data_IF_343625146627
#
_entry.id   IF_343625146627
#
_cell.length_a   1.000
_cell.length_b   1.000
_cell.length_c   1.000
_cell.angle_alpha   90.00
_cell.angle_beta   90.00
_cell.angle_gamma   90.00
#
_symmetry.space_group_name_H-M   'P 1'
#
loop_
_entity.id
_entity.type
_entity.pdbx_description
1 polymer ?
#
# COMPACT_ATOMS: atom_id res chain seq x y z
N UNK A 1 -27.44 41.61 -53.47
CA UNK A 1 -27.74 40.10 -53.02
C UNK A 1 -27.03 38.75 -52.90
N UNK A 2 -26.33 38.64 -53.44
CA UNK A 2 -24.91 37.58 -53.77
C UNK A 2 -24.00 37.85 -52.74
N UNK A 3 -23.43 39.09 -51.81
CA UNK A 3 -22.42 39.50 -51.29
C UNK A 3 -22.97 39.18 -49.66
N UNK A 4 -24.05 38.66 -49.10
CA UNK A 4 -24.63 38.50 -47.72
C UNK A 4 -25.12 37.26 -47.83
N UNK A 5 -24.62 36.18 -49.04
CA UNK A 5 -25.00 35.12 -48.93
C UNK A 5 -23.56 33.94 -48.40
N UNK A 6 -22.55 34.84 -49.21
CA UNK A 6 -21.85 34.03 -48.77
C UNK A 6 -20.72 34.20 -47.62
N UNK A 7 -21.24 35.70 -46.65
CA UNK A 7 -20.62 35.63 -45.74
C UNK A 7 -20.98 35.14 -44.34
N UNK A 8 -22.38 34.77 -44.55
CA UNK A 8 -22.85 34.01 -43.89
C UNK A 8 -22.14 32.38 -43.62
N UNK A 9 -22.27 32.06 -45.19
CA UNK A 9 -21.57 30.70 -44.99
C UNK A 9 -19.90 30.17 -44.71
N UNK A 10 -19.69 31.53 -44.36
CA UNK A 10 -17.74 31.14 -43.90
C UNK A 10 -18.29 31.31 -42.61
N UNK A 11 -18.93 31.94 -42.13
CA UNK A 11 -19.72 32.39 -40.53
C UNK A 11 -19.72 30.86 -40.10
N UNK A 12 -20.59 30.22 -40.62
CA UNK A 12 -20.88 28.81 -40.56
C UNK A 12 -20.15 27.54 -40.31
N UNK A 13 -19.16 27.66 -41.32
CA UNK A 13 -18.15 27.07 -41.84
C UNK A 13 -17.04 27.34 -40.45
N UNK A 14 -16.98 28.30 -39.79
CA UNK A 14 -15.90 28.60 -38.43
C UNK A 14 -16.66 27.91 -36.93
N UNK A 15 -17.58 28.92 -37.43
CA UNK A 15 -18.81 27.69 -36.04
C UNK A 15 -18.55 26.42 -36.13
N UNK A 16 -18.45 25.93 -36.82
CA UNK A 16 -18.95 24.12 -36.82
C UNK A 16 -17.27 23.83 -36.77
N UNK A 17 -15.96 24.33 -37.24
CA UNK A 17 -14.61 24.27 -36.97
C UNK A 17 -14.57 24.46 -35.42
N UNK A 18 -15.17 25.18 -35.19
CA UNK A 18 -14.66 25.52 -33.53
C UNK A 18 -15.31 24.46 -32.74
N UNK A 19 -16.61 23.99 -33.12
CA UNK A 19 -17.17 23.13 -31.95
C UNK A 19 -16.28 21.69 -32.57
N UNK A 20 -15.92 21.60 -33.47
CA UNK A 20 -14.90 20.35 -33.47
C UNK A 20 -13.23 20.28 -32.93
N UNK A 21 -13.14 20.97 -32.33
CA UNK A 21 -12.06 21.03 -31.51
C UNK A 21 -12.29 21.62 -29.75
N UNK A 22 -13.15 20.88 -29.66
CA UNK A 22 -13.41 20.38 -28.40
C UNK A 22 -12.44 19.36 -27.97
N UNK A 23 -11.68 19.73 -27.39
CA UNK A 23 -10.35 18.71 -27.04
C UNK A 23 -11.55 17.48 -25.99
N UNK A 24 -11.87 16.46 -26.90
CA UNK A 24 -12.21 14.91 -26.30
C UNK A 24 -11.14 14.60 -24.90
N UNK A 25 -11.54 15.42 -23.32
CA UNK A 25 -11.33 14.85 -22.38
C UNK A 25 -11.04 13.61 -22.64
N UNK A 26 -10.14 12.73 -23.29
CA UNK A 26 -9.89 11.44 -23.06
C UNK A 26 -9.08 11.19 -21.61
N UNK A 27 -10.44 10.77 -20.95
CA UNK A 27 -9.57 9.87 -19.31
C UNK A 27 -8.76 9.86 -19.73
N UNK A 28 -7.71 9.95 -19.30
CA UNK A 28 -6.61 9.32 -19.06
C UNK A 28 -6.29 8.18 -18.02
N UNK A 29 -7.22 7.28 -18.77
CA UNK A 29 -7.60 5.86 -17.70
C UNK A 29 -6.25 4.91 -17.66
N UNK A 30 -5.49 4.05 -17.13
CA UNK A 30 -4.30 3.69 -16.85
C UNK A 30 -3.99 2.91 -18.00
N UNK A 31 -4.76 2.80 -19.05
CA UNK A 31 -4.13 2.57 -20.78
C UNK A 31 -3.40 1.04 -20.72
N UNK A 32 -2.17 0.77 -20.99
CA UNK A 32 -1.13 0.40 -21.28
C UNK A 32 -0.03 0.12 -19.93
N UNK A 33 -0.42 1.64 -18.79
CA UNK A 33 0.62 1.12 -17.96
C UNK A 33 0.97 0.47 -17.20
N UNK A 34 0.06 -0.38 -17.07
CA UNK A 34 -0.09 -1.71 -16.33
C UNK A 34 0.06 -3.31 -16.82
N UNK A 35 1.25 -2.78 -17.71
CA UNK A 35 1.72 -4.07 -19.15
C UNK A 35 2.72 -5.20 -18.05
N UNK A 36 2.15 -5.67 -17.24
CA UNK A 36 2.77 -6.41 -16.01
C UNK A 36 1.88 -7.95 -15.90
N UNK A 37 2.68 -8.90 -15.34
CA UNK A 37 2.58 -10.63 -15.23
C UNK A 37 1.22 -10.32 -13.89
N UNK A 38 0.28 -10.07 -14.59
CA UNK A 38 -0.89 -10.28 -13.07
C UNK A 38 -1.25 -11.64 -12.90
N UNK A 39 -1.02 -12.55 -13.56
CA UNK A 39 -0.74 -14.03 -13.02
C UNK A 39 -0.58 -14.43 -11.46
N UNK A 40 0.22 -13.73 -10.76
CA UNK A 40 1.16 -13.72 -9.18
C UNK A 40 0.04 -12.56 -8.25
N UNK A 41 0.06 -13.00 -7.08
CA UNK A 41 -0.74 -12.77 -6.24
C UNK A 41 0.56 -12.64 -5.13
N UNK A 42 -0.04 -11.55 -4.14
CA UNK A 42 0.65 -11.84 -2.75
C UNK A 42 1.80 -11.17 -2.92
N UNK A 43 2.93 -11.43 -2.04
CA UNK A 43 4.56 -10.81 -1.94
C UNK A 43 4.62 -10.41 -3.78
N UNK A 44 4.81 -11.87 -4.64
CA UNK A 44 4.99 -11.42 -5.69
C UNK A 44 4.64 -10.47 -6.62
N UNK A 45 3.26 -10.46 -6.29
CA UNK A 45 1.99 -9.22 -6.94
C UNK A 45 2.76 -7.94 -6.72
N UNK A 46 2.92 -8.11 -5.20
CA UNK A 46 3.37 -6.51 -4.63
C UNK A 46 4.55 -6.39 -5.71
N UNK A 47 5.44 -7.02 -5.42
CA UNK A 47 7.03 -7.02 -5.94
C UNK A 47 6.91 -6.55 -7.23
N UNK A 48 6.31 -7.44 -8.61
CA UNK A 48 5.99 -6.76 -9.39
C UNK A 48 5.47 -5.42 -10.01
N UNK A 49 4.33 -5.13 -9.00
CA UNK A 49 3.75 -3.53 -9.06
C UNK A 49 4.46 -2.40 -8.17
N UNK A 50 5.45 -2.84 -7.31
CA UNK A 50 6.86 -2.23 -6.97
C UNK A 50 7.97 -1.38 -8.00
N UNK A 51 8.33 -2.24 -8.90
CA UNK A 51 9.37 -2.56 -10.04
C UNK A 51 8.49 -1.55 -11.15
N UNK A 52 6.97 -1.41 -11.18
CA UNK A 52 6.37 -0.88 -12.28
C UNK A 52 6.07 0.43 -11.75
N UNK A 53 6.01 0.59 -10.37
CA UNK A 53 5.55 1.92 -10.05
C UNK A 53 7.43 2.92 -9.97
N UNK A 54 8.05 2.11 -9.99
CA UNK A 54 9.64 2.71 -10.31
C UNK A 54 9.61 3.32 -11.48
N UNK A 55 9.79 2.56 -12.61
CA UNK A 55 9.86 2.53 -13.73
C UNK A 55 9.00 3.38 -14.24
N UNK A 56 10.21 4.54 -14.52
CA UNK A 56 10.00 5.98 -15.15
C UNK A 56 9.56 6.80 -14.20
N UNK A 57 9.10 7.04 -12.80
CA UNK A 57 8.63 7.51 -12.35
C UNK A 57 9.91 8.81 -11.76
N UNK A 58 9.10 10.37 -12.05
CA UNK A 58 10.59 11.29 -11.50
C UNK A 58 9.98 11.68 -10.00
N UNK A 59 11.60 12.14 -9.26
CA UNK A 59 10.95 13.18 -8.13
C UNK A 59 10.57 14.76 -8.61
N UNK A 60 9.47 14.85 -7.63
CA UNK A 60 9.72 16.51 -7.74
C UNK A 60 9.99 17.28 -6.82
N UNK A 61 10.20 18.19 -7.13
CA UNK A 61 10.80 19.55 -6.09
C UNK A 61 10.00 19.31 -4.89
N UNK A 62 10.43 19.40 -3.61
CA UNK A 62 9.55 19.42 -2.87
C UNK A 62 8.71 21.05 -2.59
N UNK A 63 9.62 21.60 -3.14
CA UNK A 63 9.09 23.42 -3.39
C UNK A 63 8.06 23.69 -3.84
N UNK A 64 7.96 22.67 -5.21
CA UNK A 64 7.29 23.20 -6.25
C UNK A 64 5.44 22.23 -6.00
N UNK A 65 5.45 21.06 -5.06
CA UNK A 65 4.38 20.96 -4.81
C UNK A 65 3.15 21.43 -4.94
N UNK A 66 3.03 22.08 -4.38
CA UNK A 66 1.77 23.00 -4.23
C UNK A 66 1.62 23.97 -5.08
N UNK A 67 2.38 23.92 -5.98
CA UNK A 67 1.62 24.35 -7.74
C UNK A 67 0.75 23.43 -8.30
N UNK A 68 1.02 22.30 -8.09
CA UNK A 68 -0.04 21.01 -8.70
C UNK A 68 -0.99 21.08 -8.01
N UNK A 69 -1.40 21.53 -6.88
CA UNK A 69 -2.53 20.49 -6.08
C UNK A 69 -4.29 21.56 -7.15
N UNK A 70 -3.32 22.98 -7.80
CA UNK A 70 -5.29 23.14 -8.56
C UNK A 70 -5.61 22.06 -9.96
N UNK A 71 -3.83 21.06 -9.99
CA UNK A 71 -4.73 20.03 -10.63
C UNK A 71 -4.81 18.82 -10.09
N UNK A 72 -4.45 18.80 -8.92
CA UNK A 72 -4.22 17.20 -8.17
C UNK A 72 -5.69 17.11 -7.60
N UNK A 73 -5.99 17.91 -6.97
CA UNK A 73 -6.69 18.58 -5.52
C UNK A 73 -7.47 19.81 -5.70
N UNK A 74 -8.57 19.91 -6.54
CA UNK A 74 -9.24 21.44 -6.93
C UNK A 74 -10.68 20.36 -7.29
N UNK A 75 -11.83 21.45 -6.87
CA UNK A 75 -12.85 21.20 -8.05
C UNK A 75 -13.67 22.39 -7.99
N UNK A 76 -14.51 22.57 -8.62
CA UNK A 76 -15.37 23.64 -9.15
C UNK A 76 -15.58 24.16 -7.30
N UNK A 77 -15.78 25.70 -7.63
CA UNK A 77 -16.80 26.43 -6.12
C UNK A 77 -18.22 26.29 -6.37
N UNK A 78 -18.56 25.59 -5.69
CA UNK A 78 -20.26 25.62 -5.34
C UNK A 78 -20.73 26.94 -5.10
N UNK A 79 -20.34 27.56 -4.77
CA UNK A 79 -20.76 29.52 -5.16
C UNK A 79 -20.52 30.11 -6.36
N UNK A 80 -20.08 28.98 -7.68
CA UNK A 80 -19.93 29.25 -9.09
C UNK A 80 -18.40 30.58 -8.74
N UNK A 81 -18.05 30.68 -9.70
CA UNK A 81 -16.63 31.25 -10.10
C UNK A 81 -15.38 31.17 -9.98
N UNK A 82 -15.08 30.04 -10.18
CA UNK A 82 -13.38 29.59 -10.00
C UNK A 82 -13.66 27.67 -9.56
N UNK A 83 -12.17 27.85 -8.72
CA UNK A 83 -11.97 26.47 -8.21
C UNK A 83 -11.57 26.35 -6.67
N UNK A 84 -11.66 25.41 -6.18
CA UNK A 84 -11.44 25.21 -4.67
C UNK A 84 -10.86 24.14 -4.26
N UNK A 85 -9.72 24.48 -3.15
CA UNK A 85 -8.77 23.26 -2.95
C UNK A 85 -9.81 22.15 -2.23
N UNK A 86 -9.35 20.85 -2.57
CA UNK A 86 -10.25 19.68 -1.81
C UNK A 86 -9.68 19.04 -0.71
N UNK A 87 -9.66 19.95 0.33
CA UNK A 87 -9.34 19.64 1.81
C UNK A 87 -10.13 18.74 2.52
N UNK A 88 -9.40 17.43 2.71
CA UNK A 88 -9.52 16.32 3.36
C UNK A 88 -9.65 16.18 4.69
N UNK A 89 -9.15 17.12 5.24
CA UNK A 89 -8.69 17.16 6.95
C UNK A 89 -10.14 17.87 7.68
N UNK A 90 -10.54 18.73 7.06
CA UNK A 90 -11.67 19.62 7.43
C UNK A 90 -12.50 20.31 6.49
N UNK A 91 -11.99 20.35 5.42
CA UNK A 91 -12.88 21.23 4.12
C UNK A 91 -13.99 20.62 3.24
N UNK A 92 -14.24 19.31 3.41
CA UNK A 92 -15.18 18.62 2.45
C UNK A 92 -16.08 18.12 3.82
N UNK A 93 -17.38 18.20 3.37
CA UNK A 93 -18.41 17.24 4.07
C UNK A 93 -19.21 16.19 2.66
N UNK A 94 -19.43 15.29 3.53
CA UNK A 94 -20.62 14.43 3.20
C UNK A 94 -21.43 15.05 2.36
N UNK A 95 -21.72 16.37 2.23
CA UNK A 95 -23.17 16.94 1.95
C UNK A 95 -22.73 17.22 0.62
N UNK A 96 -21.37 17.65 0.62
CA UNK A 96 -21.30 18.52 -0.45
C UNK A 96 -20.62 19.98 0.04
N UNK A 97 -21.02 20.24 0.80
CA UNK A 97 -20.80 21.25 1.24
C UNK A 97 -19.37 21.36 1.92
N UNK A 98 -18.85 22.21 1.80
CA UNK A 98 -17.14 22.87 2.43
C UNK A 98 -17.27 23.49 3.58
N UNK A 99 -16.45 23.28 4.41
CA UNK A 99 -16.44 23.99 5.67
C UNK A 99 -15.39 24.67 5.91
N UNK A 100 -14.59 24.78 4.39
CA UNK A 100 -13.56 25.63 4.19
C UNK A 100 -13.07 25.55 2.79
N UNK A 101 -13.59 26.87 2.44
CA UNK A 101 -13.40 26.99 0.83
C UNK A 101 -11.50 27.70 0.36
N UNK A 102 -10.89 26.79 0.36
CA UNK A 102 -9.68 27.48 -0.26
C UNK A 102 -9.27 27.68 -1.44
N UNK A 103 -8.83 28.85 -1.74
CA UNK A 103 -8.43 29.27 -2.96
C UNK A 103 -6.98 29.17 -3.31
N UNK A 104 -7.02 28.25 -4.48
CA UNK A 104 -5.60 28.09 -4.64
C UNK A 104 -4.16 28.86 -4.30
N UNK A 105 -4.53 30.13 -5.29
CA UNK A 105 -3.83 30.83 -5.58
C UNK A 105 -3.58 31.82 -3.78
N UNK A 106 -4.25 31.96 -2.92
CA UNK A 106 -4.18 32.66 -2.22
C UNK A 106 -4.07 32.44 -0.47
N UNK A 107 -5.02 31.37 -0.37
CA UNK A 107 -5.07 30.86 1.14
C UNK A 107 -3.98 29.48 1.52
N UNK A 108 -2.95 29.49 0.58
CA UNK A 108 -1.59 28.91 1.21
C UNK A 108 -0.89 28.93 2.30
N UNK A 109 -0.35 28.62 3.33
CA UNK A 109 0.16 28.76 4.14
C UNK A 109 1.56 28.73 3.75
N UNK A 110 2.68 30.17 3.02
CA UNK A 110 3.56 30.34 2.92
C UNK A 110 4.94 30.55 3.77
N UNK A 111 4.52 30.87 4.88
CA UNK A 111 5.21 31.58 6.03
C UNK A 111 5.81 30.64 7.34
N UNK A 112 5.07 29.36 7.03
CA UNK A 112 4.99 28.36 8.31
C UNK A 112 3.92 28.93 9.67
N UNK A 113 4.16 27.84 10.56
CA UNK A 113 3.58 28.06 11.80
C UNK A 113 1.98 27.27 11.96
N UNK A 114 1.69 27.29 12.82
CA UNK A 114 0.27 26.70 13.19
C UNK A 114 -0.66 27.47 13.37
N UNK A 115 -1.39 27.30 12.38
CA UNK A 115 -3.03 28.40 12.33
C UNK A 115 -3.34 28.37 13.70
N UNK A 116 -4.43 29.44 13.92
CA UNK A 116 -5.00 29.49 15.01
C UNK A 116 -6.22 28.42 15.10
N UNK A 117 -7.19 28.52 13.87
CA UNK A 117 -8.39 27.79 13.67
C UNK A 117 -8.03 27.02 12.28
N UNK A 118 -9.07 26.59 12.49
CA UNK A 118 -9.56 25.76 10.90
C UNK A 118 -9.87 27.44 9.96
N UNK A 119 -9.45 26.49 8.86
CA UNK A 119 -10.43 27.53 7.95
C UNK A 119 -9.39 29.04 8.04
N UNK A 120 -7.99 29.16 8.07
CA UNK A 120 -7.29 30.14 7.88
C UNK A 120 -6.35 29.57 6.78
N UNK A 121 -5.74 28.95 6.49
CA UNK A 121 -5.04 28.60 4.97
C UNK A 121 -4.66 26.98 5.18
N UNK A 122 -4.12 26.48 4.08
CA UNK A 122 -4.11 25.27 4.16
C UNK A 122 -2.76 24.86 3.41
N UNK A 123 -2.07 24.11 3.80
CA UNK A 123 -0.06 23.51 3.52
C UNK A 123 -0.26 21.96 2.96
N UNK A 124 0.92 21.48 2.80
CA UNK A 124 1.27 20.41 1.96
C UNK A 124 1.30 19.28 3.47
N UNK A 125 1.07 18.18 3.04
CA UNK A 125 0.60 17.47 4.50
C UNK A 125 1.05 15.89 3.71
N UNK A 126 2.14 15.42 4.15
CA UNK A 126 2.12 14.06 4.05
C UNK A 126 1.07 13.28 4.99
N UNK A 127 0.56 12.78 4.44
CA UNK A 127 -1.00 11.82 4.64
C UNK A 127 -0.38 10.40 5.67
N UNK A 128 0.63 9.88 4.70
CA UNK A 128 1.78 9.01 5.49
C UNK A 128 2.56 10.12 6.02
N UNK A 129 3.07 9.84 7.76
CA UNK A 129 3.93 10.57 8.23
C UNK A 129 5.72 11.15 7.57
N UNK A 130 6.17 11.54 7.38
CA UNK A 130 7.72 11.38 6.99
C UNK A 130 8.41 10.64 7.92
N UNK A 131 7.86 11.09 9.45
CA UNK A 131 9.17 10.69 9.91
C UNK A 131 8.92 9.31 10.14
N UNK A 132 8.03 8.37 9.67
CA UNK A 132 8.36 7.18 9.67
C UNK A 132 9.10 6.30 8.51
N UNK A 133 9.63 7.62 7.21
CA UNK A 133 10.54 6.59 6.39
C UNK A 133 11.51 7.61 6.40
N UNK A 134 12.24 8.42 7.45
CA UNK A 134 13.27 9.20 7.74
C UNK A 134 12.93 10.34 7.54
N UNK A 135 12.21 10.88 7.81
CA UNK A 135 12.35 12.74 7.19
C UNK A 135 12.52 12.98 5.76
N UNK A 136 13.20 14.06 5.51
CA UNK A 136 13.20 14.89 4.23
C UNK A 136 13.58 13.56 3.24
N UNK A 137 13.67 12.27 3.23
CA UNK A 137 14.18 11.53 2.05
C UNK A 137 13.73 11.40 0.72
N UNK A 138 14.46 11.84 0.12
CA UNK A 138 13.69 11.44 -1.38
C UNK A 138 13.89 9.92 -2.13
N UNK A 139 12.79 9.64 -2.47
CA UNK A 139 12.01 10.52 -3.28
C UNK A 139 10.80 10.36 -2.46
N UNK A 140 10.28 10.01 -1.45
CA UNK A 140 9.32 9.62 -0.87
C UNK A 140 8.80 11.38 -0.16
N UNK A 141 9.62 11.99 0.56
CA UNK A 141 9.31 13.20 0.90
C UNK A 141 9.03 14.15 -0.55
N UNK A 142 8.78 13.89 -1.62
CA UNK A 142 8.37 14.58 -2.69
C UNK A 142 7.45 13.92 -3.47
N UNK A 143 6.54 12.56 -3.13
CA UNK A 143 5.88 11.94 -3.37
C UNK A 143 4.41 12.32 -3.47
N UNK A 144 3.93 12.52 -4.53
CA UNK A 144 2.76 13.26 -5.07
C UNK A 144 1.85 12.37 -4.54
N UNK A 145 1.52 11.26 -4.28
CA UNK A 145 0.21 9.98 -4.09
C UNK A 145 0.13 10.25 -2.26
N UNK A 146 1.14 10.95 -1.69
CA UNK A 146 0.97 10.75 -0.61
C UNK A 146 0.84 12.57 0.16
N UNK A 147 1.21 13.10 -0.40
CA UNK A 147 1.03 14.84 -0.78
C UNK A 147 -0.54 15.48 -0.64
N UNK A 148 -0.73 15.84 0.14
CA UNK A 148 -2.30 16.80 0.56
C UNK A 148 -2.29 17.67 0.91
N UNK A 149 -3.31 19.15 -0.02
CA UNK A 149 -3.59 19.68 0.62
C UNK A 149 -4.25 19.66 2.10
N UNK A 150 -3.79 20.10 2.99
CA UNK A 150 -4.40 20.24 4.34
C UNK A 150 -4.91 21.39 5.01
N UNK A 151 -5.66 21.60 5.85
CA UNK A 151 -6.15 22.80 6.63
C UNK A 151 -4.99 22.66 7.85
N UNK A 152 -4.15 23.94 7.82
CA UNK A 152 -2.91 23.80 8.28
C UNK A 152 -3.30 23.60 10.22
N UNK A 153 -4.37 24.31 10.66
CA UNK A 153 -4.63 23.72 11.93
C UNK A 153 -5.00 22.11 12.50
N UNK A 154 -5.72 21.63 11.42
CA UNK A 154 -6.00 19.98 11.42
C UNK A 154 -4.93 19.17 11.37
N UNK A 155 -3.81 19.65 10.21
CA UNK A 155 -2.64 18.93 10.13
C UNK A 155 -1.85 19.06 11.29
N UNK A 156 -1.65 20.14 11.95
CA UNK A 156 -0.91 20.18 13.18
C UNK A 156 -1.62 19.87 14.53
N UNK A 157 -2.21 19.09 14.41
CA UNK A 157 -3.32 18.32 15.28
C UNK A 157 -3.06 16.98 14.84
N UNK A 158 -3.08 16.44 13.99
CA UNK A 158 -2.98 15.39 13.13
C UNK A 158 -1.68 14.71 13.78
N UNK A 159 -0.78 15.68 13.33
CA UNK A 159 1.10 15.03 13.94
C UNK A 159 1.18 14.29 13.45
N UNK A 160 1.86 13.33 13.98
CA UNK A 160 2.60 12.12 13.22
C UNK A 160 1.53 10.58 13.33
N UNK A 161 -0.07 11.16 14.06
CA UNK A 161 -0.99 9.67 14.53
C UNK A 161 -0.95 8.75 13.51
N UNK A 162 -1.33 7.95 13.42
CA UNK A 162 -1.75 6.38 12.37
C UNK A 162 -3.24 7.00 11.77
N UNK A 163 -3.76 6.80 10.85
CA UNK A 163 -5.12 6.51 10.92
C UNK A 163 -5.97 5.42 11.76
N UNK A 164 -7.03 5.54 11.85
CA UNK A 164 -7.82 4.53 12.67
C UNK A 164 -8.73 4.91 13.47
N UNK A 165 -9.75 4.16 14.06
CA UNK A 165 -11.26 4.73 14.62
C UNK A 165 -10.98 5.48 16.08
N UNK A 166 -11.82 6.73 16.19
CA UNK A 166 -11.26 7.44 17.46
C UNK A 166 -12.72 7.25 18.58
N UNK A 167 -12.20 6.54 19.71
CA UNK A 167 -12.91 6.29 20.44
C UNK A 167 -13.73 7.75 21.12
N UNK A 168 -12.65 8.44 21.85
CA UNK A 168 -13.13 9.43 22.11
C UNK A 168 -12.03 11.09 21.89
N UNK A 169 -12.67 11.80 20.73
CA UNK A 169 -12.10 12.85 20.01
C UNK A 169 -11.44 13.95 21.18
N UNK A 170 -10.23 14.20 21.20
CA UNK A 170 -9.75 15.65 21.73
C UNK A 170 -9.72 16.78 20.73
N UNK A 171 -10.11 16.54 19.23
CA UNK A 171 -10.71 17.36 18.17
C UNK A 171 -11.36 16.63 17.48
N UNK A 172 -12.58 17.55 16.80
CA UNK A 172 -13.60 17.19 15.93
C UNK A 172 -13.29 18.39 14.90
N UNK A 173 -12.78 18.03 13.76
CA UNK A 173 -12.51 19.10 12.50
C UNK A 173 -14.31 19.87 12.01
N UNK A 174 -14.22 20.71 11.24
CA UNK A 174 -15.57 21.35 10.71
C UNK A 174 -16.20 20.03 9.51
N UNK A 175 -15.66 19.47 9.04
CA UNK A 175 -16.34 18.28 8.36
C UNK A 175 -16.70 17.00 9.33
N UNK A 176 -15.98 16.99 10.17
CA UNK A 176 -16.48 16.03 10.90
C UNK A 176 -15.20 14.74 10.89
N UNK A 177 -14.10 15.09 10.59
CA UNK A 177 -12.62 14.21 11.09
C UNK A 177 -12.71 14.30 12.37
N UNK A 178 -12.09 13.19 12.78
CA UNK A 178 -11.52 13.21 14.35
C UNK A 178 -10.24 13.07 14.58
N UNK A 179 -9.45 13.48 15.32
CA UNK A 179 -8.54 12.84 16.71
C UNK A 179 -8.56 12.86 17.71
N UNK A 180 -7.78 11.19 18.39
CA UNK A 180 -8.25 11.58 19.68
C UNK A 180 -7.56 9.89 20.08
N UNK A 181 -7.87 9.78 21.40
CA UNK A 181 -7.99 7.78 21.55
C UNK A 181 -8.30 6.87 20.70
N UNK A 182 -7.38 5.89 19.97
CA UNK A 182 -7.88 4.82 19.62
C UNK A 182 -8.99 4.02 20.01
N UNK A 183 -9.77 3.60 19.38
CA UNK A 183 -10.58 2.62 19.37
C UNK A 183 -10.27 1.16 18.78
N UNK A 184 -10.17 0.30 19.88
CA UNK A 184 -10.38 -1.14 19.22
C UNK A 184 -11.27 -1.86 19.48
N UNK A 185 -12.43 -1.59 18.77
CA UNK A 185 -13.83 -1.98 19.20
C UNK A 185 -13.87 -2.99 18.05
N UNK A 186 -13.34 -3.09 16.93
CA UNK A 186 -13.10 -4.30 16.04
C UNK A 186 -12.47 -5.08 17.00
N UNK A 187 -11.32 -5.45 17.83
CA UNK A 187 -10.00 -6.47 18.00
C UNK A 187 -9.14 -6.60 17.26
N UNK A 188 -8.85 -5.71 16.71
CA UNK A 188 -7.37 -5.63 15.35
C UNK A 188 -6.19 -5.43 16.16
N UNK A 189 -6.12 -4.91 17.48
CA UNK A 189 -5.12 -5.01 18.51
C UNK A 189 -4.07 -3.87 17.98
N UNK A 190 -4.97 -2.68 18.11
CA UNK A 190 -4.39 -1.25 18.06
C UNK A 190 -2.91 -1.32 19.40
N UNK A 191 -2.03 -0.69 18.38
CA UNK A 191 -1.29 -0.51 18.93
C UNK A 191 -1.03 1.25 19.44
N UNK A 192 -1.30 1.65 18.92
CA UNK A 192 -1.16 3.70 18.68
C UNK A 192 -2.13 3.63 19.97
N UNK A 193 -1.76 4.49 20.75
CA UNK A 193 -2.90 5.60 21.80
C UNK A 193 -3.67 7.00 21.42
N UNK A 194 -3.54 7.38 20.09
CA UNK A 194 -4.15 8.44 19.24
C UNK A 194 -3.85 8.04 17.78
N UNK A 195 -5.11 8.45 17.26
CA UNK A 195 -5.03 8.14 15.78
C UNK A 195 -6.17 9.24 15.21
N UNK A 196 -5.79 9.36 14.23
CA UNK A 196 -6.69 10.59 12.77
C UNK A 196 -7.98 9.36 12.30
N UNK A 197 -8.94 9.64 12.14
CA UNK A 197 -9.76 8.96 11.89
C UNK A 197 -10.81 10.30 10.82
N UNK A 198 -10.52 10.26 9.17
CA UNK A 198 -11.07 10.86 8.48
C UNK A 198 -12.60 10.63 8.59
N UNK A 199 -13.52 11.82 7.84
CA UNK A 199 -15.01 11.23 7.71
C UNK A 199 -14.93 9.92 6.67
N UNK A 200 -16.14 9.43 6.88
CA UNK A 200 -16.46 8.36 5.63
C UNK A 200 -15.85 8.23 4.83
N UNK A 201 -16.26 9.36 3.71
CA UNK A 201 -16.01 9.12 2.04
C UNK A 201 -14.23 9.51 1.82
N UNK A 202 -13.66 9.48 2.80
CA UNK A 202 -12.51 9.65 2.90
C UNK A 202 -11.44 8.76 3.04
N UNK A 203 -12.00 7.70 3.84
CA UNK A 203 -11.40 6.56 4.32
C UNK A 203 -10.31 5.64 3.61
N UNK A 204 -11.17 5.25 2.55
CA UNK A 204 -10.67 4.32 1.48
C UNK A 204 -9.03 5.29 0.69
N UNK A 205 -9.26 6.78 0.75
CA UNK A 205 -8.44 7.32 -0.08
C UNK A 205 -7.03 7.20 0.56
N UNK A 206 -7.01 7.43 2.02
CA UNK A 206 -6.28 7.52 2.86
C UNK A 206 -5.46 6.08 3.54
N UNK A 207 -6.27 4.99 3.15
CA UNK A 207 -5.77 3.67 2.97
C UNK A 207 -4.90 3.40 1.68
N UNK A 208 -5.52 3.65 0.62
CA UNK A 208 -5.03 3.56 0.02
C UNK A 208 -3.86 4.33 -0.69
N UNK A 209 -3.43 5.38 0.25
CA UNK A 209 -1.84 6.04 0.41
C UNK A 209 -0.85 5.31 0.89
N UNK A 210 -1.75 4.50 1.98
CA UNK A 210 -0.84 3.63 3.08
C UNK A 210 -0.32 2.49 2.39
N UNK A 211 -1.37 2.28 1.56
CA UNK A 211 -1.16 0.73 0.76
C UNK A 211 -0.02 1.10 -0.66
N UNK A 212 -0.46 2.65 -1.07
CA UNK A 212 0.62 2.27 -2.35
C UNK A 212 2.13 2.60 -1.57
N UNK A 213 2.01 3.35 -0.23
CA UNK A 213 3.46 3.91 0.25
C UNK A 213 4.26 2.51 0.39
N UNK A 214 3.62 1.69 0.94
CA UNK A 214 4.14 0.02 1.42
C UNK A 214 4.91 -0.84 0.52
N UNK A 215 3.96 -0.30 -0.95
CA UNK A 215 3.95 -1.24 -2.25
C UNK A 215 5.02 -0.37 -2.79
N UNK A 216 4.64 0.68 -3.46
CA UNK A 216 5.93 1.34 -4.15
C UNK A 216 7.62 1.80 -3.43
N UNK A 217 7.72 1.53 -2.74
CA UNK A 217 8.99 1.64 -1.34
C UNK A 217 9.49 0.21 -0.82
N UNK A 218 8.89 -0.64 -1.70
CA UNK A 218 9.07 -2.00 -1.27
C UNK A 218 10.33 -2.43 -1.10
N UNK A 219 11.65 -1.71 -1.48
CA UNK A 219 12.90 -2.02 -1.32
C UNK A 219 13.46 -1.59 -0.04
N UNK A 220 12.55 -0.10 0.80
CA UNK A 220 13.34 0.49 1.88
C UNK A 220 12.49 0.38 2.92
N UNK A 221 11.34 -0.18 2.51
CA UNK A 221 10.29 -0.09 3.56
C UNK A 221 10.15 -1.16 5.09
N UNK A 222 10.77 -2.15 5.01
CA UNK A 222 11.29 -2.98 6.02
C UNK A 222 12.20 -2.16 7.15
N UNK A 223 13.25 -0.88 6.98
CA UNK A 223 13.72 -0.48 7.56
C UNK A 223 13.26 0.89 8.63
N UNK A 224 11.88 0.90 7.94
CA UNK A 224 11.28 2.10 8.54
C UNK A 224 10.95 1.83 10.10
N UNK A 225 10.98 0.51 10.29
CA UNK A 225 10.47 0.01 11.62
C UNK A 225 11.43 0.83 12.63
N UNK A 226 12.82 1.31 12.32
CA UNK A 226 14.07 1.67 13.00
C UNK A 226 13.20 3.22 13.28
N UNK A 227 12.42 3.70 13.26
CA UNK A 227 11.77 5.29 13.22
C UNK A 227 11.12 4.67 14.42
N UNK A 228 11.45 5.80 15.63
CA UNK A 228 10.26 5.38 16.76
C UNK A 228 9.34 5.72 16.20
N UNK A 229 8.79 6.80 15.48
CA UNK A 229 7.49 7.04 15.42
C UNK A 229 6.37 5.70 14.16
N UNK A 230 7.39 5.02 14.02
CA UNK A 230 6.39 4.02 12.88
C UNK A 230 6.31 2.63 13.77
N UNK A 231 6.77 2.44 14.63
CA UNK A 231 7.11 1.01 15.28
C UNK A 231 5.30 0.44 15.69
N UNK A 232 4.36 1.27 15.81
CA UNK A 232 2.61 1.16 16.10
C UNK A 232 2.46 0.56 14.48
N UNK A 233 3.09 0.82 13.63
CA UNK A 233 2.25 0.93 12.07
C UNK A 233 2.96 -0.28 11.41
N UNK A 234 4.75 -0.50 11.31
CA UNK A 234 5.37 -0.79 10.50
C UNK A 234 5.71 -2.38 11.17
N UNK A 235 5.68 -3.35 10.23
CA UNK A 235 5.57 -4.71 11.08
C UNK A 235 7.43 -4.77 10.77
N UNK A 236 8.37 -4.64 9.93
CA UNK A 236 9.74 -4.27 10.00
C UNK A 236 10.40 -5.54 8.85
N UNK A 237 9.23 -6.00 7.72
CA UNK A 237 9.27 -6.49 6.71
C UNK A 237 9.07 -5.90 5.06
N UNK A 238 9.36 -6.44 4.18
CA UNK A 238 8.63 -6.14 3.08
C UNK A 238 7.66 -6.61 2.16
N UNK A 239 7.02 -7.71 3.06
CA UNK A 239 5.67 -7.73 3.33
C UNK A 239 5.04 -8.39 4.44
N UNK A 240 4.19 -8.07 4.60
CA UNK A 240 3.02 -7.28 4.25
C UNK A 240 3.43 -6.05 4.55
N UNK A 241 4.91 -5.60 5.33
CA UNK A 241 4.84 -4.40 5.63
C UNK A 241 4.20 -3.27 6.40
N UNK A 242 2.89 -3.42 6.30
CA UNK A 242 2.24 -2.63 7.66
C UNK A 242 1.82 -3.96 8.42
N UNK A 243 1.98 -3.83 10.02
CA UNK A 243 1.76 -3.95 11.30
C UNK A 243 -0.28 -4.61 10.67
N UNK A 244 -0.40 -6.17 11.23
CA UNK A 244 -1.64 -6.64 11.24
C UNK A 244 -2.67 -5.94 11.23
N UNK A 245 -2.88 -5.00 12.28
CA UNK A 245 -4.28 -4.47 12.77
C UNK A 245 -4.11 -3.16 11.97
N UNK A 246 -3.19 -2.01 11.08
CA UNK A 246 -3.61 -0.83 10.16
C UNK A 246 -3.54 -1.83 8.76
N UNK A 247 -3.32 -3.19 8.76
CA UNK A 247 -3.18 -3.54 7.72
C UNK A 247 -4.52 -4.12 7.37
N UNK A 248 -5.41 -4.51 8.70
CA UNK A 248 -6.97 -5.05 9.06
C UNK A 248 -7.36 -3.65 8.34
N UNK A 249 -7.37 -2.20 9.09
CA UNK A 249 -7.96 -1.29 8.79
C UNK A 249 -8.07 -0.63 7.40
N UNK A 250 -6.77 -0.41 6.70
CA UNK A 250 -6.79 -0.08 5.45
C UNK A 250 -7.31 -1.42 4.22
N UNK A 251 -7.49 -2.54 4.43
CA UNK A 251 -8.14 -3.33 3.45
C UNK A 251 -9.84 -3.10 3.95
N UNK A 252 -10.30 -2.80 5.16
CA UNK A 252 -11.52 -2.72 5.58
C UNK A 252 -11.98 -1.07 4.40
N UNK A 253 -11.28 -0.36 5.19
CA UNK A 253 -11.25 1.19 4.57
C UNK A 253 -11.60 1.31 2.85
N UNK A 254 -10.59 0.39 2.11
CA UNK A 254 -10.86 0.49 0.75
C UNK A 254 -11.51 -0.49 0.10
N UNK A 255 -12.54 -1.18 1.10
CA UNK A 255 -13.76 -1.55 0.53
C UNK A 255 -15.00 -0.55 0.93
N UNK A 256 -14.87 0.23 2.41
CA UNK A 256 -16.03 0.72 2.58
C UNK A 256 -16.40 1.99 1.86
N UNK A 257 -15.00 2.59 1.35
CA UNK A 257 -14.70 3.51 0.52
C UNK A 257 -13.93 3.83 -0.80
N UNK A 258 -14.50 3.31 -1.99
CA UNK A 258 -14.14 2.62 -3.07
C UNK A 258 -13.58 4.03 -4.08
N UNK A 259 -12.61 3.74 -4.65
CA UNK A 259 -11.99 4.80 -5.51
C UNK A 259 -13.61 5.80 -6.16
N UNK A 260 -13.77 6.54 -6.25
CA UNK A 260 -14.50 8.05 -6.49
C UNK A 260 -13.93 8.53 -8.09
N UNK A 261 -14.82 9.53 -8.22
CA UNK A 261 -13.94 10.37 -10.00
C UNK A 261 -13.17 11.09 -9.46
N UNK A 262 -13.04 11.81 -7.87
CA UNK A 262 -12.26 12.98 -7.50
C UNK A 262 -10.52 12.24 -6.93
N UNK A 263 -10.47 10.75 -6.67
CA UNK A 263 -9.45 10.14 -5.74
C UNK A 263 -8.96 9.83 -7.69
N UNK A 264 -9.55 9.24 -8.41
CA UNK A 264 -9.23 8.91 -10.39
C UNK A 264 -8.61 9.88 -10.86
N UNK A 265 -9.27 11.64 -11.02
CA UNK A 265 -9.02 12.40 -11.91
C UNK A 265 -7.64 12.59 -11.14
N UNK A 266 -7.17 12.65 -9.51
CA UNK A 266 -6.21 12.75 -8.73
C UNK A 266 -4.99 11.84 -9.45
N UNK A 267 -5.13 10.60 -9.47
CA UNK A 267 -4.10 9.92 -9.81
C UNK A 267 -4.09 9.92 -11.46
N UNK A 268 -4.76 10.43 -11.93
CA UNK A 268 -4.15 10.16 -13.82
C UNK A 268 -3.52 11.75 -13.79
N UNK A 269 -3.82 12.95 -13.23
CA UNK A 269 -3.03 14.45 -12.56
C UNK A 269 -1.87 14.07 -12.41
N UNK A 270 -1.37 13.01 -11.13
CA UNK A 270 -0.41 13.03 -10.56
C UNK A 270 1.08 11.61 -11.55
N UNK A 271 -0.08 10.78 -12.31
CA UNK A 271 0.59 10.37 -13.64
C UNK A 271 1.08 11.22 -14.84
N UNK A 272 0.75 12.39 -14.64
CA UNK A 272 1.23 13.36 -16.08
C UNK A 272 1.98 13.91 -15.35
N UNK A 273 2.32 14.33 -14.21
CA UNK A 273 3.28 15.10 -13.30
C UNK A 273 4.36 14.47 -13.19
N UNK A 274 4.45 13.14 -12.19
CA UNK A 274 5.76 12.29 -11.49
C UNK A 274 5.69 10.81 -12.36
N UNK A 275 4.64 10.49 -13.25
CA UNK A 275 5.15 9.32 -13.78
C UNK A 275 4.75 8.36 -13.33
N UNK A 276 3.96 7.92 -12.68
CA UNK A 276 3.50 6.70 -11.95
C UNK A 276 2.13 6.80 -11.56
N UNK A 277 1.39 5.82 -11.16
CA UNK A 277 -0.11 5.52 -10.66
C UNK A 277 0.02 4.77 -9.10
N UNK A 278 -0.91 5.19 -8.79
CA UNK A 278 -1.54 4.33 -7.60
C UNK A 278 -2.24 3.31 -7.89
N UNK A 279 -1.79 1.88 -7.91
CA UNK A 279 -2.31 0.77 -8.47
C UNK A 279 -3.43 0.76 -7.54
N UNK A 280 -4.18 0.72 -6.82
CA UNK A 280 -4.92 0.40 -5.84
C UNK A 280 -6.73 1.15 -6.34
N UNK A 281 -6.42 2.54 -6.94
CA UNK A 281 -6.72 3.30 -7.74
C UNK A 281 -7.28 2.64 -8.53
N UNK A 282 -6.26 2.40 -9.62
CA UNK A 282 -6.78 2.21 -10.75
C UNK A 282 -7.43 0.66 -10.93
N UNK A 283 -7.09 -0.73 -10.18
CA UNK A 283 -7.49 -1.44 -10.35
C UNK A 283 -7.68 -1.90 -8.46
N UNK A 284 -8.96 -1.06 -8.18
CA UNK A 284 -8.87 -1.73 -6.54
C UNK A 284 -9.01 -2.66 -6.20
N UNK A 285 -9.54 -3.77 -6.78
CA UNK A 285 -9.19 -5.22 -6.38
C UNK A 285 -7.84 -5.99 -6.56
N UNK A 286 -7.01 -5.14 -6.71
CA UNK A 286 -5.70 -5.78 -6.62
C UNK A 286 -5.00 -5.72 -5.16
N UNK A 287 -5.81 -4.41 -4.21
CA UNK A 287 -5.91 -4.94 -2.93
C UNK A 287 -6.02 -5.89 -2.37
N UNK A 288 -6.52 -6.79 -2.59
CA UNK A 288 -7.22 -8.14 -2.16
C UNK A 288 -5.81 -9.30 -2.65
N UNK A 289 -5.45 -9.26 -4.29
CA UNK A 289 -4.71 -9.80 -4.73
C UNK A 289 -3.66 -9.63 -4.53
N UNK A 290 -3.10 -8.36 -3.47
CA UNK A 290 -1.60 -8.05 -2.91
C UNK A 290 -1.93 -8.52 -1.32
N UNK A 291 -2.76 -8.12 -0.55
CA UNK A 291 -3.09 -8.37 0.67
C UNK A 291 -3.44 -9.24 1.78
N UNK A 292 -4.60 -9.93 0.37
CA UNK A 292 -5.52 -10.79 0.98
C UNK A 292 -6.95 -10.04 1.09
N UNK A 293 -8.14 -10.80 1.34
CA UNK A 293 -9.30 -11.07 1.81
C UNK A 293 -9.80 -9.48 2.70
N UNK A 294 -9.11 -9.98 3.75
CA UNK A 294 -9.16 -9.10 5.34
C UNK A 294 -7.99 -8.71 5.61
N UNK A 295 -6.81 -8.89 4.76
CA UNK A 295 -5.41 -8.18 5.39
C UNK A 295 -4.83 -9.42 5.98
N UNK A 296 -5.21 -10.15 6.00
CA UNK A 296 -5.05 -11.24 6.59
C UNK A 296 -5.06 -12.87 6.04
N UNK A 297 -4.93 -12.90 4.62
CA UNK A 297 -5.10 -14.02 3.72
C UNK A 297 -3.84 -15.17 4.15
N UNK A 298 -4.52 -16.29 4.84
CA UNK A 298 -3.62 -17.53 5.19
C UNK A 298 -2.90 -17.80 3.90
N UNK A 299 -3.67 -17.81 2.82
CA UNK A 299 -3.41 -18.19 1.07
C UNK A 299 -2.01 -17.36 0.77
N UNK A 300 -2.12 -16.19 1.15
CA UNK A 300 -0.82 -15.21 1.45
C UNK A 300 0.18 -15.45 1.86
N UNK A 301 0.01 -15.83 3.19
CA UNK A 301 1.19 -15.96 4.34
C UNK A 301 1.84 -16.77 3.94
N UNK A 302 1.34 -18.34 3.38
CA UNK A 302 1.76 -19.24 2.90
C UNK A 302 3.13 -19.14 2.19
N UNK A 303 2.98 -18.08 1.33
CA UNK A 303 4.31 -18.40 0.22
C UNK A 303 5.62 -17.69 0.45
N UNK A 304 5.49 -17.55 2.05
CA UNK A 304 6.55 -16.69 2.36
C UNK A 304 7.27 -17.84 2.87
N UNK A 305 7.96 -18.39 2.37
CA UNK A 305 9.07 -19.73 3.23
C UNK A 305 9.86 -18.00 3.42
N UNK A 306 10.19 -17.91 4.75
CA UNK A 306 11.45 -17.13 5.53
C UNK A 306 12.62 -18.06 5.19
N UNK A 307 13.05 -17.73 3.57
CA UNK A 307 14.54 -17.94 3.54
C UNK A 307 15.59 -16.97 4.46
N UNK A 308 15.51 -17.98 5.61
CA UNK A 308 16.23 -17.58 6.63
C UNK A 308 18.02 -17.53 6.18
N UNK A 309 18.70 -16.44 6.37
CA UNK A 309 19.80 -16.41 5.49
C UNK A 309 21.08 -17.46 5.97
N UNK A 310 20.50 -18.29 6.58
CA UNK A 310 21.09 -19.79 6.56
C UNK A 310 20.00 -21.01 6.34
N UNK A 311 19.63 -20.89 5.24
CA UNK A 311 18.93 -21.84 4.22
C UNK A 311 20.33 -22.75 3.79
N UNK A 312 20.16 -24.32 4.39
CA UNK A 312 21.19 -24.89 2.87
C UNK A 312 20.37 -26.09 2.18
N UNK A 313 20.35 -26.16 1.06
CA UNK A 313 20.07 -27.33 0.36
C UNK A 313 20.06 -28.77 0.89
N UNK A 314 18.64 -29.73 0.62
CA UNK A 314 18.84 -31.38 1.15
C UNK A 314 17.94 -31.79 -0.16
N UNK A 315 18.84 -32.72 -0.28
CA UNK A 315 18.00 -33.77 -1.61
C UNK A 315 17.49 -34.98 -0.97
N UNK A 316 16.38 -35.82 -1.73
CA UNK A 316 15.86 -36.59 -0.99
C UNK A 316 15.86 -38.36 -2.19
N UNK A 317 16.44 -39.27 -1.85
CA UNK A 317 15.99 -40.39 -3.11
C UNK A 317 15.46 -41.97 -2.37
N UNK A 318 15.37 -42.61 -2.86
CA UNK A 318 14.33 -42.21 -4.68
C UNK A 318 13.46 -41.64 -4.33
N UNK A 319 13.00 -40.43 -4.82
CA UNK A 319 11.53 -39.96 -5.43
C UNK A 319 10.85 -40.07 -6.61
N UNK A 320 9.55 -41.20 -6.66
CA UNK A 320 8.82 -41.83 -5.67
C UNK A 320 9.97 -43.00 -4.54
N UNK A 321 9.50 -42.69 -3.31
CA UNK A 321 10.22 -43.54 -2.18
C UNK A 321 9.45 -44.68 -1.71
N UNK A 322 9.43 -45.97 -1.67
CA UNK A 322 8.55 -47.10 -1.34
C UNK A 322 8.76 -47.06 0.80
N UNK A 323 9.99 -47.66 1.10
CA UNK A 323 10.32 -47.80 1.98
C UNK A 323 10.89 -47.51 3.39
N UNK A 324 11.99 -46.61 2.27
CA UNK A 324 13.06 -45.97 2.93
C UNK A 324 13.50 -44.68 2.01
N UNK A 325 13.89 -43.50 2.65
CA UNK A 325 14.32 -42.54 1.45
C UNK A 325 15.50 -42.22 2.47
N UNK A 326 16.40 -42.17 1.06
CA UNK A 326 17.74 -41.41 1.67
C UNK A 326 17.94 -39.67 1.85
N UNK A 327 18.64 -39.31 2.57
CA UNK A 327 19.11 -37.70 2.84
C UNK A 327 20.02 -37.47 2.67
N UNK A 328 20.49 -37.00 1.51
CA UNK A 328 21.68 -36.24 1.02
C UNK A 328 21.58 -34.30 1.85
N UNK A 329 22.35 -33.86 2.12
CA UNK A 329 22.39 -33.06 2.49
C UNK A 329 23.88 -31.77 2.63
N UNK A 330 24.25 -31.31 2.54
CA UNK A 330 25.46 -30.27 2.75
C UNK A 330 24.92 -29.49 3.65
N UNK A 331 25.47 -29.27 4.93
CA UNK A 331 25.42 -28.59 5.89
C UNK A 331 26.45 -26.98 6.41
N UNK A 332 25.64 -26.30 6.37
CA UNK A 332 27.14 -25.20 6.39
C UNK A 332 28.11 -25.28 7.81
N UNK A 333 27.15 -25.54 8.97
CA UNK A 333 28.17 -26.22 10.04
C UNK A 333 28.55 -27.78 10.48
N UNK A 334 29.48 -27.69 11.58
CA UNK A 334 29.14 -29.06 12.40
C UNK A 334 28.42 -28.71 13.29
N UNK A 335 27.28 -29.44 14.04
CA UNK A 335 25.76 -29.52 14.29
C UNK A 335 26.31 -30.35 15.83
N UNK A 336 25.74 -29.74 16.79
CA UNK A 336 25.31 -30.19 18.15
C UNK A 336 24.40 -30.72 17.99
N UNK A 337 23.27 -30.26 17.48
CA UNK A 337 21.81 -30.76 17.79
C UNK A 337 20.70 -30.99 15.89
N UNK A 338 20.45 -31.67 15.36
CA UNK A 338 19.63 -31.88 13.71
C UNK A 338 18.24 -31.99 14.72
N UNK A 339 17.36 -31.78 13.70
CA UNK A 339 15.99 -32.64 13.81
C UNK A 339 15.71 -32.67 12.11
N UNK A 340 15.35 -33.97 11.88
CA UNK A 340 14.45 -34.39 11.05
C UNK A 340 12.66 -34.58 11.48
N UNK A 341 11.87 -34.22 10.27
CA UNK A 341 10.37 -33.84 10.58
C UNK A 341 10.20 -34.05 9.12
N UNK A 342 8.98 -35.08 9.36
CA UNK A 342 7.91 -35.25 8.23
C UNK A 342 6.33 -35.22 8.25
N UNK A 343 6.05 -34.45 7.46
CA UNK A 343 4.72 -33.70 7.54
C UNK A 343 3.95 -34.33 6.37
N UNK A 344 2.67 -34.36 6.67
CA UNK A 344 1.49 -34.63 5.03
C UNK A 344 0.96 -33.10 4.71
N UNK A 345 0.22 -33.47 3.82
CA UNK A 345 0.19 -32.15 2.90
C UNK A 345 -1.06 -31.14 4.00
N UNK A 346 -1.61 -31.66 5.14
CA UNK A 346 -2.32 -30.61 5.97
C UNK A 346 -1.14 -30.31 6.95
N UNK A 347 0.30 -29.95 6.63
CA UNK A 347 1.07 -29.84 7.87
C UNK A 347 1.07 -30.35 9.10
N UNK A 348 1.01 -31.65 9.08
CA UNK A 348 0.41 -32.45 10.84
C UNK A 348 1.79 -33.20 10.41
N UNK A 349 2.41 -33.14 11.30
CA UNK A 349 4.31 -34.14 11.56
C UNK A 349 3.65 -35.50 11.72
N UNK A 350 4.40 -36.22 10.92
CA UNK A 350 3.53 -37.38 10.53
C UNK A 350 4.91 -38.46 11.52
N UNK A 351 5.96 -37.57 11.27
CA UNK A 351 7.45 -38.63 11.93
C UNK A 351 8.27 -37.17 12.24
N UNK A 352 9.31 -37.83 13.60
CA UNK A 352 10.08 -36.39 13.76
C UNK A 352 11.11 -37.60 14.31
N UNK A 353 12.45 -37.10 13.94
CA UNK A 353 13.38 -37.46 14.53
C UNK A 353 14.90 -36.60 14.80
N UNK A 354 15.46 -37.05 16.05
CA UNK A 354 16.45 -35.96 16.57
C UNK A 354 17.99 -36.70 15.99
N UNK A 355 18.58 -35.98 15.89
CA UNK A 355 20.17 -36.44 15.52
C UNK A 355 20.87 -35.68 16.48
N UNK A 356 21.36 -36.59 17.80
CA UNK A 356 22.60 -36.02 18.06
C UNK A 356 24.35 -36.13 17.95
N UNK A 357 24.96 -35.32 17.64
CA UNK A 357 26.48 -35.06 17.36
C UNK A 357 26.54 -36.49 16.25
N UNK A 358 25.84 -35.51 15.29
CA UNK A 358 25.62 -36.32 13.78
C UNK A 358 25.65 -35.70 13.01
N UNK A 359 26.37 -36.03 11.76
CA UNK A 359 26.16 -35.42 10.54
C UNK A 359 24.95 -36.12 10.18
N UNK A 360 24.01 -35.39 9.27
CA UNK A 360 23.19 -35.47 8.45
C UNK A 360 23.00 -36.15 7.59
N UNK A 361 24.74 -35.92 6.84
CA UNK A 361 25.01 -36.50 5.33
C UNK A 361 24.33 -38.14 5.77
N UNK A 362 23.76 -38.52 4.63
CA UNK A 362 23.89 -40.03 3.91
C UNK A 362 22.51 -40.49 4.97
N UNK A 363 21.53 -39.75 6.02
CA UNK A 363 21.09 -40.30 6.62
C UNK A 363 20.02 -40.99 5.72
N UNK A 364 19.42 -42.01 6.74
CA UNK A 364 18.12 -42.95 5.75
C UNK A 364 17.05 -42.93 6.95
N UNK A 365 15.79 -42.64 6.70
CA UNK A 365 14.67 -42.24 7.51
C UNK A 365 13.22 -43.91 6.72
N UNK A 366 13.08 -44.95 7.83
CA UNK A 366 12.00 -45.57 7.19
C UNK A 366 10.70 -45.12 7.32
N UNK A 367 10.02 -45.05 6.34
CA UNK A 367 9.19 -44.84 5.56
C UNK A 367 8.05 -45.40 5.62
N UNK A 368 8.06 -46.76 5.54
CA UNK A 368 6.98 -47.99 5.43
C UNK A 368 5.79 -48.13 5.69
N UNK A 369 5.62 -47.15 7.20
CA UNK A 369 4.74 -47.28 7.67
C UNK A 369 3.51 -45.81 6.91
N UNK A 370 3.87 -45.34 6.55
CA UNK A 370 3.46 -43.89 6.02
C UNK A 370 2.68 -44.07 4.52
N UNK A 371 0.88 -43.40 4.23
CA UNK A 371 0.24 -44.21 3.26
C UNK A 371 0.88 -43.95 2.37
N UNK A 372 0.48 -43.81 1.40
CA UNK A 372 0.66 -43.65 -0.26
C UNK A 372 0.44 -41.78 -0.52
N UNK A 373 1.45 -41.20 -0.75
CA UNK A 373 0.68 -39.98 -0.95
C UNK A 373 2.02 -38.41 -1.00
N UNK A 374 2.13 -37.80 -1.11
CA UNK A 374 2.63 -36.31 -0.93
C UNK A 374 3.22 -35.83 0.51
N UNK A 375 4.79 -35.24 1.25
CA UNK A 375 5.01 -35.53 2.12
C UNK A 375 6.02 -34.59 1.70
N UNK A 376 6.50 -33.56 2.90
CA UNK A 376 7.50 -32.77 3.31
C UNK A 376 8.07 -32.98 4.19
N UNK A 377 9.42 -32.87 4.17
CA UNK A 377 10.50 -33.72 4.81
C UNK A 377 10.98 -32.37 5.09
N UNK A 378 11.17 -31.72 6.37
CA UNK A 378 11.97 -30.74 7.29
C UNK A 378 13.44 -31.28 7.40
N UNK A 379 14.11 -30.69 7.70
CA UNK A 379 15.37 -30.28 8.24
C UNK A 379 15.76 -29.46 9.13
N UNK A 380 16.02 -29.69 10.30
CA UNK A 380 16.56 -28.39 11.17
C UNK A 380 17.70 -28.56 11.64
N UNK A 381 18.56 -27.14 11.55
CA UNK A 381 19.99 -27.41 12.18
C UNK A 381 19.92 -25.87 12.37
N UNK A 382 20.94 -26.20 13.75
CA UNK A 382 20.99 -24.92 14.74
C UNK A 382 20.45 -23.57 14.37
N UNK A 383 18.93 -23.96 13.80
CA UNK A 383 17.78 -22.07 13.56
C UNK A 383 18.19 -21.92 12.18
N UNK A 384 19.03 -22.90 11.29
CA UNK A 384 18.63 -23.26 10.05
C UNK A 384 17.86 -24.51 9.18
N UNK A 385 17.25 -24.44 8.15
CA UNK A 385 15.76 -24.87 7.80
C UNK A 385 15.93 -25.33 6.37
N UNK A 386 15.79 -26.66 6.42
CA UNK A 386 15.78 -26.98 4.92
C UNK A 386 14.43 -27.74 4.29
N UNK A 387 13.83 -27.62 3.32
CA UNK A 387 12.43 -28.16 3.43
C UNK A 387 12.55 -28.74 1.85
N UNK A 388 12.14 -30.80 1.83
CA UNK A 388 12.30 -31.50 0.48
C UNK A 388 11.07 -31.78 0.69
N UNK A 389 10.41 -31.91 -1.54
CA UNK A 389 8.94 -32.76 -1.08
C UNK A 389 9.58 -33.98 -1.42
N UNK A 390 8.92 -35.05 -1.36
CA UNK A 390 8.48 -36.27 -1.89
C UNK A 390 7.42 -37.04 -1.75
N UNK A 391 7.64 -38.03 -2.68
CA UNK A 391 6.22 -38.78 -3.10
C UNK A 391 6.47 -40.31 -2.46
N UNK A 392 5.56 -41.12 -1.18
CA UNK A 392 5.64 -42.06 -1.07
C UNK A 392 4.68 -43.02 -2.05
N UNK A 393 5.01 -44.06 -2.58
CA UNK A 393 3.97 -45.25 -3.35
C UNK A 393 3.93 -46.31 -2.25
#
# INVERSE_FOLDING_TARGET
MILIENMNRRFFLYFLLIFLICPLLVKAGPGNYYNIDSSKSCAAFKSILASRLALGSVSINYGDVDFYFNRTDSKPAESGGGSVIVDRYSGERPNGLDSCNYRYDADFCSSGGTASSQCVCYVKEHSFPKSWFGGNVIPMYSEMHLLLPADNYTNNAKSNYPIGYVKTPSITSYNGTKIGSSDDSLNYGFNATSVFEPIDQFKGDFARIYLYMVTRYESVVASWISNSTANDVMAGNSYPALDPWILKLCVKWHKQDPPDLLERNRNDSVFVIQGNRNPYVDYPHWVEKVFGVDGIDTSCVITAVRTNSNSFTSAVFPNPANDRLQIQTVLPFPTKEASISVFDYLGRCILSHKINNGTVENNTINIASLPRGIYLLQIENDGATSMTKFVKE
#
